data_IF_919340444061
#
_entry.id   IF_919340444061
#
_cell.length_a   1.000
_cell.length_b   1.000
_cell.length_c   1.000
_cell.angle_alpha   90.00
_cell.angle_beta   90.00
_cell.angle_gamma   90.00
#
_symmetry.space_group_name_H-M   'P 1'
#
loop_
_entity.id
_entity.type
_entity.pdbx_description
1 polymer ?
#
# COMPACT_ATOMS: atom_id res chain seq x y z
N UNK A 1 -10.01 -12.54 -5.86
CA UNK A 1 -10.01 -11.33 -5.07
C UNK A 1 -8.47 -10.59 -5.37
N UNK A 2 -8.24 -9.43 -6.29
CA UNK A 2 -7.74 -8.35 -6.42
C UNK A 2 -7.97 -7.31 -5.58
N UNK A 3 -7.24 -7.21 -4.59
CA UNK A 3 -7.26 -5.50 -3.64
C UNK A 3 -6.14 -4.61 -4.07
N UNK A 4 -6.55 -3.88 -4.89
CA UNK A 4 -5.62 -2.55 -5.40
C UNK A 4 -6.61 -1.85 -3.88
N UNK A 5 -5.36 -1.92 -2.99
CA UNK A 5 -4.60 -0.60 -2.42
C UNK A 5 -3.89 -0.44 -3.20
N UNK A 6 -3.35 1.03 -3.56
CA UNK A 6 -2.41 1.50 -3.91
C UNK A 6 -0.86 0.39 -4.14
N UNK A 7 -0.89 -0.36 -3.28
CA UNK A 7 -0.25 -2.08 -3.35
C UNK A 7 -0.67 -2.94 -4.12
N UNK A 8 -0.82 -3.39 -5.32
CA UNK A 8 -1.41 -4.48 -5.71
C UNK A 8 -1.14 -6.01 -5.37
N UNK A 9 -2.60 -6.78 -4.89
CA UNK A 9 -2.72 -8.14 -4.39
C UNK A 9 -3.29 -9.26 -5.63
N UNK A 10 -2.62 -10.05 -6.38
CA UNK A 10 -2.67 -10.71 -7.53
C UNK A 10 -3.15 -12.33 -6.51
N UNK A 11 -3.79 -12.89 -6.69
CA UNK A 11 -4.23 -14.73 -6.73
C UNK A 11 -4.70 -14.95 -7.64
N UNK A 12 -3.62 -16.24 -8.18
CA UNK A 12 -4.28 -16.91 -9.24
C UNK A 12 -4.81 -17.97 -8.63
N UNK A 13 -6.15 -18.96 -9.43
CA UNK A 13 -6.60 -20.09 -9.14
C UNK A 13 -6.62 -20.72 -10.38
N UNK A 14 -5.50 -21.98 -10.36
CA UNK A 14 -5.73 -22.96 -11.66
C UNK A 14 -6.47 -23.74 -11.72
N UNK A 15 -7.59 -23.19 -13.01
CA UNK A 15 -8.35 -24.69 -13.66
C UNK A 15 -8.19 -24.25 -14.75
N UNK A 16 -7.26 -24.86 -15.98
CA UNK A 16 -7.07 -25.92 -16.83
C UNK A 16 -6.05 -25.98 -17.86
N UNK A 17 -5.75 -27.19 -18.22
CA UNK A 17 -4.34 -27.13 -19.18
C UNK A 17 -5.20 -26.28 -20.35
N UNK A 18 -4.37 -25.95 -21.50
CA UNK A 18 -4.13 -26.20 -22.71
C UNK A 18 -2.74 -25.53 -23.28
N UNK A 19 -2.48 -26.26 -24.17
CA UNK A 19 -1.42 -25.79 -25.25
C UNK A 19 -0.93 -24.10 -25.68
N UNK A 20 0.60 -23.68 -25.42
CA UNK A 20 0.92 -22.88 -26.07
C UNK A 20 0.78 -22.46 -27.17
N UNK A 21 0.18 -20.86 -28.23
CA UNK A 21 0.57 -21.22 -29.56
C UNK A 21 1.62 -20.48 -30.10
N UNK A 22 1.86 -20.14 -31.08
CA UNK A 22 3.21 -20.17 -32.04
C UNK A 22 2.96 -18.65 -32.17
N UNK A 23 4.72 -18.22 -32.37
CA UNK A 23 5.69 -17.22 -32.48
C UNK A 23 5.32 -16.13 -33.99
N UNK A 24 5.20 -15.80 -33.77
CA UNK A 24 5.52 -14.22 -34.93
C UNK A 24 6.32 -13.26 -34.83
N UNK A 25 7.21 -13.47 -35.46
CA UNK A 25 8.41 -12.50 -36.04
C UNK A 25 8.03 -11.04 -36.35
N UNK A 26 8.44 -9.90 -35.42
CA UNK A 26 8.13 -8.47 -35.75
C UNK A 26 9.39 -7.60 -36.02
N UNK A 27 9.73 -7.30 -37.31
CA UNK A 27 11.22 -6.57 -37.83
C UNK A 27 11.12 -5.25 -36.92
N UNK A 28 12.70 -5.23 -36.76
CA UNK A 28 13.61 -4.46 -36.08
C UNK A 28 13.66 -3.20 -37.31
N UNK A 29 12.80 -1.59 -36.70
CA UNK A 29 13.63 -0.54 -37.34
C UNK A 29 14.31 0.42 -36.45
N UNK A 30 15.45 0.76 -36.73
CA UNK A 30 16.57 1.26 -36.60
C UNK A 30 16.75 3.00 -36.42
N UNK A 31 16.52 3.97 -35.47
CA UNK A 31 16.70 5.25 -36.03
C UNK A 31 17.83 5.45 -34.64
N UNK A 32 18.65 6.16 -35.24
CA UNK A 32 20.17 6.69 -34.78
C UNK A 32 19.80 8.15 -33.46
N UNK A 33 20.30 8.29 -32.68
CA UNK A 33 19.81 9.47 -31.96
C UNK A 33 20.85 11.07 -32.53
N UNK A 34 20.17 12.22 -32.43
CA UNK A 34 20.85 13.29 -32.81
C UNK A 34 21.33 14.18 -31.42
N UNK A 35 22.59 13.93 -31.17
CA UNK A 35 23.35 14.66 -29.86
C UNK A 35 22.61 16.43 -30.00
N UNK A 36 22.01 17.04 -28.84
CA UNK A 36 22.84 18.71 -29.21
C UNK A 36 22.86 18.77 -27.63
N UNK A 37 24.17 19.01 -27.06
CA UNK A 37 24.58 19.72 -25.93
C UNK A 37 23.87 20.85 -26.09
N UNK A 38 23.72 21.48 -25.08
CA UNK A 38 23.85 22.86 -24.23
C UNK A 38 24.00 22.97 -23.13
N UNK A 39 25.43 23.51 -22.19
CA UNK A 39 25.23 23.72 -20.62
C UNK A 39 24.60 25.07 -20.55
N UNK A 40 25.13 25.91 -19.28
CA UNK A 40 24.81 26.81 -18.57
C UNK A 40 23.86 26.64 -17.48
N UNK A 41 24.10 27.85 -16.44
CA UNK A 41 25.49 27.64 -14.95
C UNK A 41 24.50 26.89 -13.76
N UNK A 42 25.25 26.78 -12.88
CA UNK A 42 24.86 26.92 -11.62
C UNK A 42 24.73 28.03 -10.89
N UNK A 43 23.52 28.44 -10.73
CA UNK A 43 23.53 29.47 -9.30
C UNK A 43 23.29 28.94 -8.22
N UNK A 44 23.80 29.43 -6.77
CA UNK A 44 23.47 29.04 -5.45
C UNK A 44 21.89 29.53 -5.14
N UNK A 45 21.23 29.38 -4.67
CA UNK A 45 20.60 29.21 -3.67
C UNK A 45 20.76 29.45 -2.05
N UNK A 46 20.41 30.25 -1.54
CA UNK A 46 20.77 30.78 -0.31
C UNK A 46 19.73 30.14 1.11
N UNK A 47 20.38 29.80 2.21
CA UNK A 47 19.41 29.86 3.09
C UNK A 47 18.68 30.50 3.50
N UNK A 48 17.57 30.16 3.79
CA UNK A 48 16.67 30.97 4.75
C UNK A 48 15.76 30.38 5.88
N UNK A 49 17.05 30.72 6.98
CA UNK A 49 16.00 30.82 8.14
C UNK A 49 14.71 30.56 8.30
N UNK A 50 14.01 29.20 8.93
CA UNK A 50 12.69 29.57 9.36
C UNK A 50 12.73 30.31 11.31
N UNK A 51 12.60 31.16 11.47
CA UNK A 51 12.05 31.24 12.78
C UNK A 51 11.19 30.92 13.66
N UNK A 52 11.70 29.88 14.63
CA UNK A 52 10.81 29.49 15.81
C UNK A 52 9.78 30.64 16.03
N UNK A 53 8.63 30.33 15.88
CA UNK A 53 7.52 31.09 16.41
C UNK A 53 7.26 30.26 18.22
N UNK A 54 7.55 31.13 19.19
CA UNK A 54 7.08 30.41 20.77
C UNK A 54 5.34 30.33 20.54
N UNK A 55 4.75 29.52 20.73
CA UNK A 55 3.51 29.23 21.25
C UNK A 55 3.97 28.81 22.70
N UNK A 56 2.70 29.28 22.96
CA UNK A 56 2.93 29.46 24.78
C UNK A 56 0.91 28.63 24.98
N UNK A 57 1.91 27.36 25.36
CA UNK A 57 0.90 25.73 25.64
C UNK A 57 0.89 25.81 27.13
N UNK A 58 -0.99 26.70 26.82
CA UNK A 58 -2.15 26.23 27.70
C UNK A 58 -2.55 24.80 28.49
N UNK A 59 -1.63 24.38 29.66
CA UNK A 59 -1.84 23.37 30.22
C UNK A 59 -3.17 23.11 30.54
N UNK A 60 -4.09 22.36 29.47
CA UNK A 60 -5.10 21.29 29.85
C UNK A 60 -4.56 19.84 29.67
N UNK A 61 -4.70 19.13 30.96
CA UNK A 61 -4.88 18.18 30.99
C UNK A 61 -3.60 16.57 29.81
N UNK A 62 -2.69 16.32 30.60
CA UNK A 62 -1.97 15.00 30.05
C UNK A 62 -2.73 13.97 30.17
N UNK A 63 -3.47 13.49 29.05
CA UNK A 63 -3.98 12.34 28.95
C UNK A 63 -3.79 12.29 27.74
N UNK A 64 -3.07 10.08 28.05
CA UNK A 64 -2.56 9.90 27.39
C UNK A 64 -3.57 9.30 25.89
N UNK A 65 -2.64 9.25 24.65
CA UNK A 65 -3.35 8.99 23.25
C UNK A 65 -4.38 7.34 23.60
N UNK A 66 -4.23 6.55 23.95
CA UNK A 66 -4.82 5.57 24.32
C UNK A 66 -6.27 6.04 25.53
N UNK A 67 -5.88 6.75 26.53
CA UNK A 67 -6.89 7.24 26.77
C UNK A 67 -8.16 8.23 25.93
N UNK A 68 -7.85 9.01 25.54
CA UNK A 68 -8.21 9.65 24.37
C UNK A 68 -8.96 8.70 23.43
N UNK A 69 -8.62 8.06 22.85
CA UNK A 69 -9.17 6.80 22.28
C UNK A 69 -9.90 5.86 23.00
N UNK A 70 -9.70 5.35 24.38
CA UNK A 70 -10.24 4.90 25.06
C UNK A 70 -11.80 5.85 25.42
N UNK A 71 -11.88 7.06 25.90
CA UNK A 71 -12.89 7.85 25.82
C UNK A 71 -13.47 7.84 25.04
N UNK A 72 -12.96 8.11 23.90
CA UNK A 72 -13.46 8.30 22.32
C UNK A 72 -14.77 6.55 22.18
N UNK A 73 -13.74 5.78 22.41
CA UNK A 73 -14.81 4.31 22.43
C UNK A 73 -16.10 4.59 23.67
N UNK A 74 -15.67 5.06 24.41
CA UNK A 74 -16.83 4.88 25.78
C UNK A 74 -17.71 5.73 25.72
N UNK A 75 -17.79 7.18 24.93
CA UNK A 75 -18.59 7.95 24.55
C UNK A 75 -18.87 7.47 23.22
N UNK A 76 -18.65 6.81 22.29
CA UNK A 76 -19.34 6.09 21.11
C UNK A 76 -20.03 4.83 21.33
N UNK A 77 -19.44 3.93 22.87
CA UNK A 77 -20.26 2.96 23.15
C UNK A 77 -21.93 3.34 24.36
N UNK A 78 -21.42 4.50 24.76
CA UNK A 78 -22.87 4.81 25.74
C UNK A 78 -23.83 5.59 24.19
N UNK A 79 -23.09 6.42 23.47
CA UNK A 79 -24.48 6.94 22.30
C UNK A 79 -25.07 5.84 21.96
N UNK A 80 -24.31 4.49 21.31
CA UNK A 80 -24.68 3.46 21.15
C UNK A 80 -26.07 2.84 21.84
N UNK A 81 -25.78 2.83 23.23
CA UNK A 81 -26.88 2.57 24.41
C UNK A 81 -28.05 3.64 24.09
N UNK A 82 -27.73 4.92 23.96
CA UNK A 82 -28.86 5.73 23.73
C UNK A 82 -29.74 5.44 22.34
N UNK A 83 -29.15 5.02 21.45
CA UNK A 83 -29.34 4.69 20.42
C UNK A 83 -30.44 3.46 20.23
N UNK A 84 -30.21 2.32 20.93
CA UNK A 84 -30.62 1.42 21.22
C UNK A 84 -31.85 1.35 22.05
N UNK A 85 -31.79 2.36 23.09
CA UNK A 85 -32.71 2.63 23.83
C UNK A 85 -33.77 3.37 23.39
N UNK A 86 -33.65 4.32 22.63
CA UNK A 86 -34.57 5.15 21.14
C UNK A 86 -35.47 4.37 20.52
N UNK A 87 -34.85 3.39 19.84
CA UNK A 87 -34.90 2.03 19.10
C UNK A 87 -36.02 1.10 19.83
N UNK A 88 -35.87 0.97 21.12
CA UNK A 88 -36.70 -0.49 21.84
C UNK A 88 -37.59 0.29 22.04
N UNK A 89 -38.40 1.19 22.08
CA UNK A 89 -39.50 1.48 22.64
C UNK A 89 -40.39 1.01 21.55
N UNK A 90 -40.21 0.33 20.31
CA UNK A 90 -41.22 -0.17 19.54
C UNK A 90 -40.43 -1.29 18.65
N UNK A 91 -39.90 -2.29 19.30
CA UNK A 91 -40.16 -3.91 19.36
C UNK A 91 -39.04 -4.78 20.08
N UNK A 92 -39.99 -5.00 21.13
CA UNK A 92 -39.54 -6.59 21.84
C UNK A 92 -39.24 -7.92 21.02
N UNK A 93 -38.24 -7.96 20.27
CA UNK A 93 -37.88 -9.03 19.38
C UNK A 93 -36.28 -9.72 19.73
N UNK A 94 -36.23 -10.48 21.02
CA UNK A 94 -35.29 -11.67 20.99
C UNK A 94 -34.06 -11.77 20.21
N UNK A 95 -32.84 -11.42 21.07
CA UNK A 95 -31.53 -11.63 20.26
C UNK A 95 -31.19 -12.40 20.32
N UNK A 96 -31.99 -13.45 18.92
CA UNK A 96 -31.31 -14.79 18.93
C UNK A 96 -29.69 -14.37 18.05
N UNK A 97 -28.79 -15.26 19.27
CA UNK A 97 -27.14 -15.32 18.90
C UNK A 97 -27.15 -16.07 17.21
N UNK A 98 -27.20 -15.07 16.42
CA UNK A 98 -26.75 -15.49 15.05
C UNK A 98 -25.19 -16.55 15.28
N UNK A 99 -25.42 -17.73 14.46
CA UNK A 99 -24.30 -18.83 14.62
C UNK A 99 -22.90 -18.16 14.36
N UNK A 100 -21.77 -17.83 14.70
CA UNK A 100 -20.64 -17.17 14.16
C UNK A 100 -20.15 -17.34 12.68
N UNK A 101 -20.37 -16.84 11.73
CA UNK A 101 -20.26 -16.89 10.00
C UNK A 101 -18.82 -17.15 10.28
N UNK A 102 -18.19 -18.52 9.43
CA UNK A 102 -17.00 -18.75 9.59
C UNK A 102 -16.48 -18.10 7.96
N UNK A 103 -15.17 -17.29 8.31
CA UNK A 103 -14.32 -17.66 6.68
C UNK A 103 -13.96 -18.14 6.05
N UNK A 104 -13.70 -20.25 6.47
CA UNK A 104 -13.76 -21.14 5.47
C UNK A 104 -14.96 -21.48 4.93
N UNK A 105 -16.46 -21.12 5.58
CA UNK A 105 -17.65 -21.51 4.34
C UNK A 105 -18.21 -20.47 3.26
N UNK A 106 -17.45 -19.24 3.91
CA UNK A 106 -18.07 -17.80 2.81
C UNK A 106 -16.60 -17.46 2.05
N UNK A 107 -15.59 -17.84 1.64
CA UNK A 107 -14.47 -17.27 1.42
C UNK A 107 -15.05 -17.02 -0.11
N UNK A 108 -15.58 -17.76 -0.70
CA UNK A 108 -15.96 -17.76 -2.49
C UNK A 108 -16.66 -16.18 -2.57
N UNK A 109 -17.60 -15.81 -1.79
CA UNK A 109 -18.13 -14.64 -1.81
C UNK A 109 -17.20 -13.51 -1.23
N UNK A 110 -16.60 -13.59 -0.60
CA UNK A 110 -16.11 -13.01 0.40
C UNK A 110 -14.52 -12.71 -0.94
N UNK A 111 -14.20 -13.30 -1.82
CA UNK A 111 -13.52 -13.17 -2.74
C UNK A 111 -13.87 -12.61 -4.07
N UNK A 112 -15.11 -12.25 -3.98
CA UNK A 112 -16.29 -11.95 -5.10
C UNK A 112 -16.38 -13.13 -6.05
N UNK A 113 -16.89 -14.20 -5.66
CA UNK A 113 -17.47 -15.13 -6.56
C UNK A 113 -18.66 -14.13 -7.32
N UNK A 114 -19.42 -13.57 -6.60
CA UNK A 114 -20.95 -12.67 -6.96
C UNK A 114 -19.98 -11.15 -7.31
N UNK A 115 -18.86 -10.72 -7.44
CA UNK A 115 -18.99 -9.39 -7.61
C UNK A 115 -19.20 -8.53 -6.46
N UNK A 116 -18.97 -9.20 -5.25
CA UNK A 116 -19.88 -8.37 -3.86
C UNK A 116 -20.98 -8.03 -3.61
N UNK A 117 -21.93 -8.41 -4.63
CA UNK A 117 -23.42 -7.50 -4.31
C UNK A 117 -23.90 -7.89 -3.12
N UNK A 118 -24.49 -6.43 -2.42
CA UNK A 118 -24.89 -6.59 -1.36
C UNK A 118 -24.14 -6.91 0.09
N UNK A 119 -22.71 -6.28 0.13
CA UNK A 119 -21.55 -6.71 0.61
C UNK A 119 -20.65 -5.83 0.99
N UNK A 120 -21.37 -4.52 0.12
CA UNK A 120 -19.93 -3.59 0.17
C UNK A 120 -20.96 -1.90 1.11
N UNK A 121 -22.27 -2.15 1.22
CA UNK A 121 -23.21 -0.82 1.67
C UNK A 121 -24.73 -1.57 1.98
N UNK A 122 -24.50 -1.89 3.17
CA UNK A 122 -23.71 -2.01 4.56
C UNK A 122 -22.52 -2.73 4.18
N UNK A 123 -21.29 -2.75 4.64
CA UNK A 123 -20.29 -3.62 4.36
C UNK A 123 -20.39 -4.82 5.92
N UNK A 124 -19.88 -6.03 4.57
CA UNK A 124 -20.09 -7.11 5.41
C UNK A 124 -18.82 -7.21 6.43
N UNK A 125 -19.26 -7.57 7.48
CA UNK A 125 -18.00 -7.97 9.09
C UNK A 125 -16.92 -8.42 8.29
N UNK A 126 -17.08 -9.50 7.72
CA UNK A 126 -15.88 -10.69 7.60
C UNK A 126 -15.25 -10.03 6.13
N UNK A 127 -15.82 -9.49 5.55
CA UNK A 127 -15.30 -8.76 4.04
C UNK A 127 -13.99 -7.86 4.55
N UNK A 128 -15.05 -6.54 5.65
CA UNK A 128 -13.90 -5.31 6.13
C UNK A 128 -12.68 -6.37 6.91
N UNK A 129 -12.41 -7.40 7.98
CA UNK A 129 -11.70 -7.77 8.16
C UNK A 129 -10.86 -8.63 7.10
N UNK A 130 -11.20 -9.46 6.10
CA UNK A 130 -10.43 -9.59 5.23
C UNK A 130 -9.55 -8.79 4.41
N UNK A 131 -10.34 -7.45 3.92
CA UNK A 131 -10.41 -6.23 3.21
C UNK A 131 -8.64 -6.02 4.10
N UNK A 132 -8.77 -5.38 5.54
CA UNK A 132 -7.76 -5.09 6.29
C UNK A 132 -6.58 -6.41 5.86
N UNK A 133 -6.73 -7.25 6.72
CA UNK A 133 -5.72 -8.43 6.34
C UNK A 133 -4.93 -8.00 5.38
N UNK A 134 -5.42 -7.99 3.95
CA UNK A 134 -4.56 -8.05 2.94
C UNK A 134 -4.36 -7.01 2.71
N UNK A 135 -4.52 -5.69 3.09
CA UNK A 135 -4.45 -4.35 3.07
C UNK A 135 -3.12 -4.31 3.78
N UNK A 136 -3.05 -4.80 5.15
CA UNK A 136 -1.90 -5.06 5.85
C UNK A 136 -0.35 -6.05 5.19
N UNK A 137 -1.18 -6.77 4.50
CA UNK A 137 -0.49 -7.51 3.61
C UNK A 137 0.82 -6.13 2.41
N UNK A 138 -0.31 -5.47 1.86
CA UNK A 138 0.42 -4.33 0.97
C UNK A 138 0.79 -3.53 1.70
N UNK A 139 0.42 -2.94 2.95
CA UNK A 139 1.77 -2.00 3.68
C UNK A 139 2.47 -2.26 4.26
N UNK A 140 2.75 -3.48 4.20
CA UNK A 140 4.45 -4.45 4.67
C UNK A 140 5.39 -3.99 3.50
N UNK A 141 4.57 -3.76 2.14
CA UNK A 141 5.56 -3.40 1.18
C UNK A 141 6.27 -2.05 1.02
N UNK A 142 5.45 -1.30 1.79
CA UNK A 142 5.78 0.31 2.21
C UNK A 142 6.86 0.25 3.60
N UNK A 143 6.44 -0.77 4.39
CA UNK A 143 7.47 -0.88 6.21
C UNK A 143 8.57 -1.40 5.19
N UNK A 144 9.01 -2.22 4.74
CA UNK A 144 10.13 -2.85 4.31
C UNK A 144 11.12 -2.00 3.29
N UNK A 145 10.56 -1.46 2.76
CA UNK A 145 11.72 -1.00 1.66
C UNK A 145 12.49 0.04 2.46
N UNK A 146 13.71 -0.15 1.83
CA UNK A 146 14.89 1.14 1.88
C UNK A 146 14.42 2.98 0.81
N UNK A 147 13.97 3.46 1.45
CA UNK A 147 13.88 4.98 0.74
C UNK A 147 14.67 5.64 1.11
N UNK A 148 16.06 5.04 1.62
CA UNK A 148 16.76 6.07 2.00
C UNK A 148 17.89 6.46 0.81
N UNK A 149 18.05 7.54 0.13
CA UNK A 149 18.89 7.39 -0.99
C UNK A 149 20.31 7.21 -0.65
N UNK A 150 20.85 7.61 0.76
CA UNK A 150 22.11 7.83 1.38
C UNK A 150 22.71 6.57 1.83
N UNK A 151 22.10 5.26 2.06
CA UNK A 151 21.92 4.03 1.84
C UNK A 151 22.18 3.13 0.93
N UNK A 152 23.41 2.18 1.16
CA UNK A 152 23.96 1.56 -0.18
C UNK A 152 22.65 0.27 -0.88
N UNK A 153 21.57 -0.13 0.16
CA UNK A 153 20.64 -0.25 0.02
C UNK A 153 19.57 -0.16 -0.53
N UNK A 154 19.56 1.44 -0.89
CA UNK A 154 18.46 2.06 -1.46
C UNK A 154 17.90 1.23 -2.40
N UNK A 155 16.11 1.08 -1.99
CA UNK A 155 15.63 0.53 -3.34
C UNK A 155 15.22 -1.09 -3.42
N UNK A 156 16.26 -1.58 -1.75
CA UNK A 156 16.03 -3.31 -1.37
C UNK A 156 14.94 -3.18 -0.51
N UNK A 157 14.50 -4.57 -0.21
CA UNK A 157 13.68 -4.87 0.79
C UNK A 157 15.08 -4.84 1.95
N UNK A 158 14.38 -4.60 3.28
CA UNK A 158 15.10 -4.36 4.04
C UNK A 158 15.40 -5.89 5.30
N UNK A 159 14.42 -7.01 5.05
CA UNK A 159 14.32 -7.73 5.90
C UNK A 159 14.03 -9.26 5.18
N UNK A 160 14.96 -10.59 5.79
CA UNK A 160 14.95 -11.66 4.42
C UNK A 160 13.67 -12.33 4.83
N UNK A 161 13.29 -13.30 4.03
CA UNK A 161 12.20 -13.61 3.91
C UNK A 161 11.65 -14.38 5.28
N UNK A 162 12.63 -15.36 5.73
CA UNK A 162 11.80 -15.92 6.87
C UNK A 162 11.54 -15.24 8.09
N UNK A 163 12.20 -13.71 8.05
CA UNK A 163 11.63 -13.20 9.42
C UNK A 163 10.65 -11.86 8.32
N UNK A 164 10.68 -11.73 7.84
CA UNK A 164 9.90 -10.63 6.87
C UNK A 164 8.53 -10.40 7.77
N UNK A 165 7.72 -10.41 8.48
CA UNK A 165 6.20 -10.98 9.15
C UNK A 165 6.90 -9.97 10.26
N UNK A 166 7.38 -11.07 11.08
CA UNK A 166 8.27 -10.78 12.56
C UNK A 166 8.84 -9.38 12.69
N UNK A 167 9.72 -9.47 11.73
CA UNK A 167 10.35 -8.07 11.43
C UNK A 167 9.33 -6.52 11.62
N UNK A 168 8.32 -7.19 11.37
CA UNK A 168 7.02 -5.93 10.87
C UNK A 168 6.29 -6.12 11.88
N UNK A 169 6.19 -7.22 13.37
CA UNK A 169 5.18 -6.88 14.40
C UNK A 169 3.65 -8.04 13.76
N UNK A 170 4.10 -8.37 12.80
CA UNK A 170 2.93 -9.58 12.29
C UNK A 170 3.43 -10.61 12.03
N UNK A 171 3.70 -11.06 12.62
CA UNK A 171 4.06 -12.74 12.93
C UNK A 171 2.51 -13.55 13.30
N UNK A 172 1.25 -12.79 13.40
CA UNK A 172 0.56 -13.39 14.01
C UNK A 172 -0.71 -13.42 12.52
N UNK A 173 -0.47 -13.17 11.60
CA UNK A 173 -0.52 -13.09 9.80
C UNK A 173 -1.07 -14.45 9.70
N UNK A 174 -0.08 -15.79 9.87
CA UNK A 174 -0.34 -16.84 9.67
C UNK A 174 0.34 -17.05 8.14
N UNK A 175 1.40 -16.75 7.45
CA UNK A 175 2.09 -16.15 6.23
C UNK A 175 3.12 -16.69 6.45
N UNK A 176 3.97 -17.09 5.14
CA UNK A 176 5.46 -17.79 5.02
C UNK A 176 5.76 -16.67 3.52
N UNK A 177 6.70 -16.03 3.46
CA UNK A 177 7.21 -15.33 2.03
C UNK A 177 8.21 -16.47 1.70
N UNK A 178 7.66 -16.49 0.48
CA UNK A 178 8.54 -17.85 -0.21
C UNK A 178 9.13 -17.00 -1.11
N UNK A 179 8.91 -16.24 -2.00
CA UNK A 179 9.63 -15.26 -2.82
C UNK A 179 9.49 -13.26 -2.61
N UNK A 180 10.35 -12.50 -3.41
CA UNK A 180 10.69 -11.36 -3.54
C UNK A 180 10.58 -11.30 -4.71
N UNK A 181 10.03 -9.86 -5.14
CA UNK A 181 10.02 -9.17 -6.35
C UNK A 181 10.72 -8.06 -6.62
N UNK A 182 11.03 -8.26 -8.15
CA UNK A 182 12.39 -7.44 -8.17
C UNK A 182 11.33 -7.04 -9.79
N UNK A 183 11.63 -5.23 -9.40
CA UNK A 183 11.11 -4.72 -11.46
C UNK A 183 12.29 -4.12 -11.70
N UNK A 184 12.72 -3.91 -13.00
CA UNK A 184 13.79 -2.61 -13.82
C UNK A 184 12.87 -2.16 -14.78
N UNK A 185 13.01 -1.03 -14.95
CA UNK A 185 13.08 -0.54 -16.21
C UNK A 185 14.26 -0.17 -17.39
N UNK A 186 13.75 -0.54 -18.72
CA UNK A 186 14.38 0.22 -19.78
C UNK A 186 14.29 1.57 -20.25
N UNK A 187 13.29 2.19 -19.29
CA UNK A 187 12.70 3.87 -19.94
C UNK A 187 14.10 4.34 -18.72
N UNK A 188 14.78 5.83 -19.16
CA UNK A 188 15.07 6.47 -17.87
C UNK A 188 13.95 7.19 -17.46
N UNK A 189 13.00 7.02 -16.75
CA UNK A 189 12.13 7.85 -16.26
C UNK A 189 12.64 8.30 -15.11
N UNK A 190 12.68 9.85 -15.01
CA UNK A 190 13.47 10.23 -13.76
C UNK A 190 12.46 10.19 -12.31
N UNK A 191 13.34 9.46 -11.27
CA UNK A 191 12.45 9.68 -9.72
C UNK A 191 11.52 8.19 -10.28
N UNK A 192 11.55 7.26 -11.32
CA UNK A 192 10.39 6.22 -11.08
C UNK A 192 10.68 5.29 -10.13
N UNK A 193 12.45 5.30 -10.02
CA UNK A 193 13.24 4.00 -8.93
C UNK A 193 14.07 5.05 -8.16
N UNK A 194 13.78 4.64 -7.10
CA UNK A 194 14.45 5.30 -6.24
C UNK A 194 15.88 4.92 -6.12
N UNK A 195 17.00 5.85 -6.69
CA UNK A 195 18.28 5.39 -6.50
C UNK A 195 18.97 6.22 -5.52
N UNK A 196 20.24 5.09 -5.09
CA UNK A 196 21.18 5.43 -4.15
C UNK A 196 21.73 6.22 -4.41
N UNK A 197 22.42 7.07 -3.68
CA UNK A 197 23.76 7.68 -4.06
C UNK A 197 24.68 7.36 -4.07
N UNK A 198 24.88 6.15 -3.57
CA UNK A 198 26.32 5.40 -3.48
C UNK A 198 27.15 4.91 -4.57
N UNK A 199 28.19 4.89 -4.64
CA UNK A 199 29.06 4.87 -5.96
C UNK A 199 28.94 2.70 -6.38
N UNK A 200 28.78 2.07 -5.21
CA UNK A 200 28.84 0.46 -5.10
C UNK A 200 26.95 0.32 -4.63
N UNK A 201 26.03 0.01 -5.91
CA UNK A 201 24.97 0.04 -4.98
C UNK A 201 24.56 -1.72 -5.02
N UNK A 202 23.68 -1.92 -4.24
CA UNK A 202 23.42 -3.51 -4.98
C UNK A 202 22.64 -3.49 -6.08
N UNK A 203 21.29 -2.81 -6.54
CA UNK A 203 21.50 -2.30 -8.38
C UNK A 203 20.84 -1.24 -8.65
N UNK A 204 21.67 -1.10 -9.86
CA UNK A 204 21.43 0.36 -10.81
C UNK A 204 20.39 0.60 -11.28
N UNK A 205 19.69 -0.36 -11.53
CA UNK A 205 18.19 -0.25 -12.87
C UNK A 205 17.23 -0.96 -11.91
N UNK A 206 17.05 -1.80 -10.58
CA UNK A 206 16.27 -2.62 -10.26
C UNK A 206 15.67 -2.15 -8.73
N UNK A 207 14.39 -2.31 -8.36
CA UNK A 207 13.68 -1.87 -7.09
C UNK A 207 12.74 -3.13 -6.48
N UNK A 208 13.24 -3.53 -5.20
CA UNK A 208 11.95 -4.69 -5.34
C UNK A 208 10.52 -3.95 -4.93
N UNK A 209 9.76 -4.52 -5.29
CA UNK A 209 8.83 -4.16 -5.49
C UNK A 209 7.28 -5.07 -5.20
N UNK A 210 7.85 -5.74 -4.42
CA UNK A 210 6.90 -6.96 -3.56
C UNK A 210 7.25 -8.17 -2.99
N UNK A 211 6.47 -9.26 -2.87
CA UNK A 211 6.69 -10.34 -2.59
C UNK A 211 5.21 -11.16 -2.69
N UNK A 212 5.95 -12.64 -2.61
CA UNK A 212 4.62 -13.60 -2.74
C UNK A 212 4.92 -14.52 -1.20
N UNK A 213 3.91 -14.73 -0.60
CA UNK A 213 3.63 -15.52 0.82
C UNK A 213 2.53 -16.48 -0.07
N UNK A 214 2.58 -17.58 1.24
CA UNK A 214 1.74 -18.20 0.98
C UNK A 214 1.29 -18.81 2.89
N UNK A 215 -0.37 -18.85 2.71
CA UNK A 215 -0.84 -19.15 4.36
C UNK A 215 -0.37 -20.70 5.05
N UNK A 216 0.24 -20.72 6.32
CA UNK A 216 0.67 -21.44 6.70
C UNK A 216 -0.55 -22.51 7.25
N UNK A 217 -0.39 -23.55 8.30
CA UNK A 217 -1.45 -24.43 7.91
C UNK A 217 -2.68 -24.21 8.56
N UNK A 218 -2.17 -23.79 9.88
CA UNK A 218 -3.19 -22.94 10.85
C UNK A 218 -3.94 -22.25 10.10
N UNK A 219 -3.43 -21.53 9.45
CA UNK A 219 -4.23 -20.41 8.27
C UNK A 219 -4.97 -20.62 7.14
N UNK A 220 -4.62 -21.85 7.01
CA UNK A 220 -4.82 -22.52 6.20
C UNK A 220 -6.33 -23.35 6.28
N UNK A 221 -6.26 -23.89 7.54
CA UNK A 221 -7.39 -24.63 7.75
C UNK A 221 -8.21 -23.16 8.51
N UNK A 222 -8.13 -22.12 8.91
CA UNK A 222 -8.30 -20.88 9.17
C UNK A 222 -9.79 -20.46 8.09
N UNK A 223 -9.13 -20.28 6.72
CA UNK A 223 -9.04 -19.80 5.65
C UNK A 223 -9.81 -20.78 4.92
N UNK A 224 -10.42 -21.99 5.42
CA UNK A 224 -10.91 -23.18 4.32
C UNK A 224 -10.11 -23.75 3.10
N UNK A 225 -8.94 -23.31 2.94
CA UNK A 225 -8.15 -22.77 1.80
C UNK A 225 -6.15 -22.75 1.54
N UNK A 226 -6.07 -23.10 1.26
CA UNK A 226 -4.56 -22.79 0.87
C UNK A 226 -4.39 -21.40 0.15
N UNK A 227 -4.04 -20.43 0.71
CA UNK A 227 -4.49 -18.91 -0.10
C UNK A 227 -2.59 -18.70 -0.25
N UNK A 228 -2.57 -18.27 -1.60
CA UNK A 228 -1.12 -17.66 -2.08
C UNK A 228 -1.59 -16.17 -2.24
N UNK A 229 -0.82 -15.13 -1.96
CA UNK A 229 -1.19 -13.66 -1.69
C UNK A 229 0.50 -13.57 -2.52
N UNK A 230 -0.06 -12.38 -3.92
CA UNK A 230 1.16 -11.69 -4.46
C UNK A 230 1.28 -10.31 -4.04
N UNK A 231 1.97 -9.54 -2.70
CA UNK A 231 1.87 -8.05 -2.88
C UNK A 231 2.91 -7.58 -3.64
N UNK A 232 2.07 -6.19 -4.06
CA UNK A 232 3.07 -5.35 -4.60
C UNK A 232 3.50 -3.73 -4.37
N UNK A 233 4.50 -3.50 -4.36
CA UNK A 233 4.65 -2.02 -4.21
C UNK A 233 4.41 -0.95 -5.55
N UNK A 234 2.89 -0.46 -6.02
CA UNK A 234 3.25 0.33 -7.33
C UNK A 234 1.76 0.54 -7.46
N UNK A 235 1.67 2.00 -8.38
CA UNK A 235 0.17 2.63 -8.66
C UNK A 235 0.10 1.52 -10.02
N UNK A 236 -1.33 2.23 -10.05
CA UNK A 236 -1.95 1.24 -11.10
C UNK A 236 -1.60 1.12 -12.70
N UNK A 237 -2.21 0.02 -13.10
CA UNK A 237 -1.38 -0.34 -14.65
C UNK A 237 -2.58 -0.92 -15.21
N UNK A 238 -2.89 -0.35 -16.92
CA UNK A 238 -3.33 -1.02 -17.51
C UNK A 238 -4.31 0.00 -18.41
N UNK A 239 -4.71 -0.46 -19.45
CA UNK A 239 -5.57 0.34 -20.45
C UNK A 239 -6.61 -0.12 -20.84
N UNK A 240 -7.44 0.29 -21.79
CA UNK A 240 -9.11 -0.62 -22.03
C UNK A 240 -8.72 -2.28 -22.08
N UNK A 241 -7.48 -2.63 -22.84
CA UNK A 241 -7.23 -3.98 -23.65
C UNK A 241 -6.88 -4.91 -22.07
N UNK A 242 -6.32 -4.20 -21.12
CA UNK A 242 -6.15 -4.99 -20.23
C UNK A 242 -7.33 -5.22 -19.12
N UNK A 243 -8.10 -4.06 -19.33
CA UNK A 243 -9.68 -4.32 -18.69
C UNK A 243 -10.35 -5.68 -19.56
N UNK A 244 -9.89 -5.64 -20.45
CA UNK A 244 -11.01 -6.43 -21.31
C UNK A 244 -10.68 -8.01 -21.00
N UNK A 245 -9.53 -8.07 -21.00
CA UNK A 245 -8.71 -9.17 -20.85
C UNK A 245 -8.93 -9.59 -19.08
N UNK A 246 -8.95 -9.04 -18.03
CA UNK A 246 -9.34 -9.20 -16.79
C UNK A 246 -10.31 -9.73 -16.83
N UNK A 247 -11.27 -8.98 -17.46
CA UNK A 247 -13.28 -9.21 -17.13
C UNK A 247 -13.36 -11.05 -18.03
N UNK A 248 -12.63 -10.85 -19.24
CA UNK A 248 -12.88 -12.33 -19.74
C UNK A 248 -12.08 -13.69 -19.17
N UNK A 249 -10.93 -13.05 -18.18
CA UNK A 249 -10.07 -14.48 -17.65
C UNK A 249 -11.12 -14.94 -16.42
N UNK A 250 -12.36 -13.40 -15.95
CA UNK A 250 -13.30 -14.13 -14.61
C UNK A 250 -12.05 -13.35 -13.24
N UNK A 251 -11.35 -12.41 -13.49
CA UNK A 251 -10.40 -12.05 -12.36
C UNK A 251 -11.74 -11.09 -11.49
N UNK A 252 -11.60 -11.46 -10.69
CA UNK A 252 -12.12 -10.71 -9.11
C UNK A 252 -11.37 -9.20 -8.75
N UNK A 253 -11.75 -8.06 -9.32
CA UNK A 253 -11.30 -6.85 -8.67
C UNK A 253 -11.96 -6.54 -7.49
N UNK A 254 -11.78 -5.55 -6.47
CA UNK A 254 -12.08 -4.66 -5.47
C UNK A 254 -11.15 -3.91 -5.28
N UNK A 255 -11.58 -2.27 -5.62
CA UNK A 255 -10.86 -1.33 -5.08
C UNK A 255 -11.50 -0.73 -3.94
N UNK A 256 -10.96 -0.38 -3.37
CA UNK A 256 -10.93 0.38 -1.89
C UNK A 256 -10.13 1.70 -2.79
N UNK A 257 -11.27 2.95 -2.40
CA UNK A 257 -10.86 4.41 -2.95
C UNK A 257 -11.17 5.43 -1.66
N UNK A 258 -10.33 6.37 -1.56
CA UNK A 258 -10.96 7.57 -1.11
C UNK A 258 -11.53 8.60 -1.86
N UNK A 259 -12.49 8.79 -1.92
CA UNK A 259 -13.51 9.80 -2.87
C UNK A 259 -12.59 11.23 -3.11
N UNK A 260 -11.83 11.81 -2.17
CA UNK A 260 -10.92 13.01 -2.59
C UNK A 260 -9.43 12.36 -3.00
N UNK A 261 -9.49 11.24 -3.17
CA UNK A 261 -7.88 10.98 -3.85
C UNK A 261 -7.81 11.18 -5.17
N UNK A 262 -7.65 12.30 -5.92
CA UNK A 262 -7.41 12.49 -7.25
C UNK A 262 -5.77 12.03 -8.42
N UNK A 263 -5.02 11.29 -7.78
CA UNK A 263 -4.10 10.50 -8.13
C UNK A 263 -4.43 9.18 -9.44
N UNK A 264 -5.42 8.45 -8.66
CA UNK A 264 -6.16 7.81 -9.50
C UNK A 264 -6.80 8.40 -10.76
N UNK A 265 -6.94 9.87 -10.95
CA UNK A 265 -7.91 10.35 -12.09
C UNK A 265 -6.83 10.92 -12.90
N UNK A 266 -5.74 11.32 -12.26
CA UNK A 266 -4.75 11.62 -13.20
C UNK A 266 -3.75 10.53 -14.19
N UNK A 267 -3.64 10.87 -15.34
CA UNK A 267 -2.42 10.41 -16.08
C UNK A 267 -1.32 10.47 -15.86
N UNK A 268 -0.91 10.02 -15.26
CA UNK A 268 0.96 9.92 -15.33
C UNK A 268 1.98 10.54 -15.03
N UNK A 269 1.77 11.87 -14.87
CA UNK A 269 2.43 13.32 -15.09
C UNK A 269 2.75 13.91 -12.98
N UNK A 270 2.03 13.39 -12.42
CA UNK A 270 2.08 13.81 -11.35
C UNK A 270 3.22 13.41 -10.36
N UNK A 271 4.43 12.00 -10.76
CA UNK A 271 5.69 11.99 -10.26
C UNK A 271 7.15 12.96 -10.42
N UNK A 272 6.02 14.63 -11.00
CA UNK A 272 7.41 15.25 -10.97
C UNK A 272 7.14 16.66 -10.27
N UNK A 273 7.34 17.61 -9.06
CA UNK A 273 6.87 18.88 -8.62
C UNK A 273 7.77 19.71 -9.31
N UNK A 274 7.99 19.49 -10.37
CA UNK A 274 9.06 20.46 -11.12
C UNK A 274 8.18 20.59 -12.38
N UNK A 275 7.33 20.09 -13.11
CA UNK A 275 6.44 19.82 -14.25
C UNK A 275 5.98 21.68 -14.39
N UNK A 276 5.87 22.08 -15.00
CA UNK A 276 5.20 23.49 -15.19
C UNK A 276 4.11 23.52 -15.49
N UNK A 277 2.90 24.62 -15.21
CA UNK A 277 1.67 24.54 -15.02
C UNK A 277 1.16 24.13 -16.27
N UNK A 278 1.62 24.74 -17.74
CA UNK A 278 1.56 24.56 -19.30
C UNK A 278 1.07 22.79 -18.99
N UNK A 279 2.01 22.43 -18.96
CA UNK A 279 2.09 21.26 -19.39
C UNK A 279 1.21 19.99 -18.40
N UNK A 280 0.88 20.59 -17.57
CA UNK A 280 -0.64 20.03 -16.48
C UNK A 280 -1.79 20.05 -17.42
N UNK A 281 -1.76 21.68 -17.70
CA UNK A 281 -2.84 21.90 -18.42
C UNK A 281 -3.24 21.07 -19.95
N UNK A 282 -2.51 21.03 -20.62
CA UNK A 282 -2.28 20.19 -21.85
C UNK A 282 -2.40 18.94 -21.61
N UNK A 283 -1.93 17.96 -20.66
CA UNK A 283 -2.01 16.58 -20.54
C UNK A 283 -3.70 16.42 -20.11
N UNK A 284 -4.20 17.23 -19.61
CA UNK A 284 -5.90 17.03 -18.93
C UNK A 284 -6.71 16.99 -20.41
N UNK A 285 -6.18 17.32 -21.64
CA UNK A 285 -6.94 17.17 -22.87
C UNK A 285 -6.60 15.92 -23.56
N UNK A 286 -5.87 14.43 -23.23
CA UNK A 286 -5.39 13.40 -23.77
C UNK A 286 -5.88 12.46 -23.60
N UNK A 287 -6.37 11.25 -24.36
CA UNK A 287 -7.33 10.34 -23.65
C UNK A 287 -5.85 9.30 -23.63
N UNK A 288 -4.90 9.34 -22.62
CA UNK A 288 -4.04 8.31 -22.31
C UNK A 288 -4.42 7.60 -21.03
N UNK A 289 -5.98 6.77 -21.91
CA UNK A 289 -7.01 6.14 -20.76
C UNK A 289 -6.49 5.15 -19.52
N UNK A 290 -6.04 5.04 -18.52
CA UNK A 290 -6.21 4.14 -17.70
C UNK A 290 -7.56 3.92 -17.41
N UNK A 291 -7.65 2.52 -17.55
CA UNK A 291 -9.43 1.77 -17.63
C UNK A 291 -9.43 1.53 -16.23
N UNK A 292 -10.42 2.02 -15.08
CA UNK A 292 -10.65 1.10 -14.11
C UNK A 292 -11.43 -0.59 -14.26
N UNK A 293 -10.58 -1.08 -13.53
CA UNK A 293 -11.18 -2.99 -13.65
C UNK A 293 -11.82 -2.73 -12.26
N UNK A 294 -13.05 -3.87 -12.19
CA UNK A 294 -13.73 -4.42 -11.07
C UNK A 294 -14.76 -3.38 -10.49
N UNK A 295 -15.27 -3.73 -8.96
CA UNK A 295 -15.40 -3.15 -8.17
C UNK A 295 -14.91 -2.40 -7.75
N UNK A 296 -16.31 -0.94 -7.27
CA UNK A 296 -15.29 0.25 -6.12
C UNK A 296 -16.22 0.40 -5.12
N UNK A 297 -15.06 0.48 -3.89
CA UNK A 297 -15.67 0.54 -2.29
C UNK A 297 -15.49 1.72 -2.15
N UNK A 298 -15.93 3.12 -2.44
CA UNK A 298 -15.59 4.41 -1.99
C UNK A 298 -15.71 4.65 -0.50
N UNK A 299 -14.35 5.29 0.10
CA UNK A 299 -14.51 5.92 1.28
C UNK A 299 -14.00 6.86 1.43
N UNK A 300 -15.05 7.73 2.30
CA UNK A 300 -14.31 9.46 2.47
C UNK A 300 -14.16 9.74 4.05
N UNK A 301 -13.08 9.74 3.77
CA UNK A 301 -12.22 10.22 4.81
C UNK A 301 -12.56 11.30 5.59
N UNK A 302 -13.48 12.50 5.36
CA UNK A 302 -13.97 13.50 5.80
C UNK A 302 -14.99 12.96 6.78
N UNK A 303 -15.08 11.84 7.19
CA UNK A 303 -16.60 10.87 7.87
C UNK A 303 -15.40 10.54 8.89
N UNK A 304 -14.06 10.65 8.84
CA UNK A 304 -13.17 9.81 9.95
C UNK A 304 -13.04 11.01 10.90
N UNK A 305 -14.02 10.96 12.53
CA UNK A 305 -13.14 12.26 13.46
C UNK A 305 -12.13 12.37 13.43
N UNK A 306 -10.94 11.43 13.14
CA UNK A 306 -9.67 11.29 13.43
C UNK A 306 -8.59 11.97 12.87
N UNK A 307 -9.19 12.20 11.45
CA UNK A 307 -8.08 12.98 10.21
C UNK A 307 -8.67 14.08 10.07
N UNK A 308 -7.75 14.81 9.80
CA UNK A 308 -7.45 16.49 9.35
C UNK A 308 -8.79 16.79 8.58
N UNK A 309 -8.79 18.01 8.37
CA UNK A 309 -9.48 18.42 7.10
C UNK A 309 -8.17 19.28 6.38
N UNK A 310 -7.63 18.50 5.66
CA UNK A 310 -6.23 18.82 4.95
C UNK A 310 -6.32 19.15 3.49
N UNK A 311 -5.53 20.37 2.90
CA UNK A 311 -5.23 20.18 1.41
C UNK A 311 -4.31 19.43 1.05
N UNK A 312 -3.89 18.56 1.72
CA UNK A 312 -1.98 17.59 1.21
C UNK A 312 -2.21 16.59 1.23
N UNK A 313 -2.64 16.30 -1.10
CA UNK A 313 -3.31 14.88 -1.60
C UNK A 313 -2.85 14.02 -1.31
N UNK A 314 -1.07 14.16 -0.84
CA UNK A 314 -0.17 12.76 -0.28
C UNK A 314 -1.08 12.34 0.61
N UNK A 315 -1.87 12.84 1.64
CA UNK A 315 -2.49 11.97 2.89
C UNK A 315 -3.62 11.50 2.41
N UNK A 316 -4.13 11.80 1.06
CA UNK A 316 -5.52 11.43 0.66
C UNK A 316 -5.15 9.58 0.34
N UNK A 317 -3.62 9.71 -0.46
CA UNK A 317 -2.93 8.67 -1.14
C UNK A 317 -2.63 7.53 -0.47
N UNK A 318 -2.69 7.89 0.71
CA UNK A 318 -1.52 6.99 1.97
C UNK A 318 -2.56 6.24 2.53
N UNK A 319 -2.49 4.73 2.61
CA UNK A 319 -2.47 3.30 2.54
C UNK A 319 -3.06 3.36 4.12
N UNK A 320 -2.11 3.39 4.69
CA UNK A 320 -3.07 3.71 6.35
C UNK A 320 -3.94 4.34 6.58
N UNK A 321 -4.16 5.46 6.22
CA UNK A 321 -5.60 6.40 5.95
C UNK A 321 -6.59 5.94 5.56
N UNK A 322 -6.50 4.77 4.02
CA UNK A 322 -7.70 3.84 3.49
C UNK A 322 -7.77 2.22 4.36
N UNK A 323 -7.01 2.17 5.46
CA UNK A 323 -7.06 1.03 6.21
C UNK A 323 -7.86 1.75 7.40
N UNK A 324 -7.66 2.65 7.99
CA UNK A 324 -8.44 3.59 9.12
C UNK A 324 -9.77 3.55 8.62
N UNK A 325 -10.25 4.16 7.38
CA UNK A 325 -11.31 4.24 6.54
C UNK A 325 -11.87 3.26 6.86
N UNK A 326 -11.06 2.08 6.37
CA UNK A 326 -12.06 0.49 5.84
C UNK A 326 -12.45 0.25 6.94
N UNK A 327 -11.79 0.31 8.56
CA UNK A 327 -12.27 -0.21 9.51
C UNK A 327 -13.03 0.42 10.04
N UNK A 328 -13.46 1.47 9.82
CA UNK A 328 -14.26 2.48 10.35
C UNK A 328 -15.48 2.35 9.84
N UNK A 329 -15.69 1.98 8.62
CA UNK A 329 -16.31 2.36 7.33
C UNK A 329 -18.16 1.04 7.75
N UNK A 330 -19.62 1.39 8.20
CA UNK A 330 -20.19 0.15 8.03
C UNK A 330 -20.96 0.82 6.72
N UNK A 331 -21.29 1.43 5.90
CA UNK A 331 -22.25 2.03 4.96
C UNK A 331 -22.59 3.25 4.92
N UNK A 332 -23.22 3.74 4.06
CA UNK A 332 -23.33 5.25 3.76
C UNK A 332 -24.86 5.42 4.87
N UNK A 333 -24.60 6.72 5.42
CA UNK A 333 -25.05 7.43 6.39
C UNK A 333 -25.09 6.45 7.82
N UNK A 334 -24.06 5.83 7.96
CA UNK A 334 -23.78 5.27 9.46
C UNK A 334 -22.54 5.78 10.03
N UNK A 335 -22.51 5.87 11.34
CA UNK A 335 -22.09 6.47 12.23
C UNK A 335 -19.92 5.79 11.76
N UNK A 336 -19.23 5.98 12.31
CA UNK A 336 -18.26 5.65 11.53
C UNK A 336 -17.47 5.12 13.31
N UNK A 337 -16.89 4.07 13.00
CA UNK A 337 -16.49 3.38 14.52
C UNK A 337 -15.72 2.10 13.95
N UNK A 338 -14.68 2.41 14.91
CA UNK A 338 -13.64 1.14 14.62
C UNK A 338 -13.57 0.07 15.01
N UNK A 339 -14.16 -1.32 14.36
CA UNK A 339 -14.27 -2.22 14.74
C UNK A 339 -13.13 -3.88 15.34
N UNK A 340 -12.07 -2.92 14.42
CA UNK A 340 -10.92 -3.99 14.97
C UNK A 340 -9.91 -3.78 16.21
N UNK A 341 -10.23 -2.72 16.83
CA UNK A 341 -9.27 -1.70 17.65
C UNK A 341 -7.66 -1.59 16.59
N UNK A 342 -7.98 -1.31 15.47
CA UNK A 342 -6.93 -0.51 14.55
C UNK A 342 -6.66 0.71 15.60
N UNK A 343 -5.16 1.17 15.66
CA UNK A 343 -4.80 1.78 16.65
C UNK A 343 -4.62 3.29 15.30
N UNK A 344 -5.40 4.30 15.12
CA UNK A 344 -5.35 5.66 14.49
C UNK A 344 -4.02 6.14 14.25
N UNK A 345 -2.75 6.14 15.01
CA UNK A 345 -1.52 6.35 15.04
C UNK A 345 -0.65 6.03 13.89
N UNK A 346 -1.26 4.88 13.31
CA UNK A 346 -0.45 3.82 11.84
C UNK A 346 -0.76 5.05 11.18
N UNK A 347 -2.08 6.00 10.42
CA UNK A 347 -2.19 6.90 9.85
C UNK A 347 -0.76 7.78 9.82
N UNK A 348 -0.07 8.15 10.84
CA UNK A 348 1.02 8.91 10.71
C UNK A 348 1.89 8.06 10.07
N UNK A 349 2.11 7.05 10.20
CA UNK A 349 3.43 6.37 9.62
C UNK A 349 4.01 7.29 8.54
N UNK A 350 3.55 7.68 7.45
CA UNK A 350 4.29 8.39 6.22
C UNK A 350 3.13 9.68 5.94
N UNK A 351 2.82 10.12 6.99
CA UNK A 351 1.95 11.19 6.70
C UNK A 351 1.69 12.08 8.11
N UNK A 352 1.17 13.47 7.53
CA UNK A 352 0.92 14.60 8.62
C UNK A 352 -0.89 14.36 8.89
N UNK A 353 -1.77 13.21 8.54
CA UNK A 353 -3.35 13.39 8.57
C UNK A 353 -3.79 12.91 10.08
N UNK A 354 -3.82 12.79 10.69
CA UNK A 354 -4.70 12.99 12.50
C UNK A 354 -4.54 14.23 12.74
N UNK A 355 -5.44 14.81 13.34
CA UNK A 355 -5.66 15.95 14.51
C UNK A 355 -4.69 16.15 14.99
N UNK A 356 -4.73 17.03 15.18
CA UNK A 356 -2.89 17.67 16.44
C UNK A 356 -3.14 17.51 17.40
N UNK A 357 -4.40 17.60 18.03
CA UNK A 357 -4.61 16.85 19.24
C UNK A 357 -4.78 15.77 19.69
N UNK A 358 -4.64 14.77 19.01
CA UNK A 358 -4.27 13.68 19.43
C UNK A 358 -2.56 13.28 19.48
N UNK A 359 -1.61 14.48 19.27
CA UNK A 359 -0.72 14.62 19.46
C UNK A 359 0.54 13.33 19.02
N UNK A 360 0.19 12.67 17.88
CA UNK A 360 0.59 11.68 17.32
C UNK A 360 2.02 12.34 16.32
N UNK A 361 3.38 12.32 16.32
CA UNK A 361 4.29 12.80 15.83
C UNK A 361 3.65 12.28 14.00
N UNK A 362 4.24 12.98 12.97
CA UNK A 362 3.78 13.01 11.77
C UNK A 362 4.61 12.21 11.70
N UNK A 363 4.89 11.63 10.02
CA UNK A 363 5.69 10.68 9.66
C UNK A 363 6.86 9.96 10.54
N UNK A 364 6.63 9.00 11.43
CA UNK A 364 6.81 8.64 12.68
C UNK A 364 7.78 7.10 11.98
N UNK A 365 7.39 6.44 11.17
CA UNK A 365 7.87 5.54 10.78
C UNK A 365 9.25 5.66 9.96
N UNK A 366 10.01 5.18 11.19
CA UNK A 366 11.83 5.64 10.64
C UNK A 366 12.60 4.04 11.64
N UNK A 367 13.55 3.61 11.02
CA UNK A 367 14.64 2.81 11.62
C UNK A 367 15.47 3.73 12.82
N UNK A 368 15.67 3.20 14.20
CA UNK A 368 16.14 3.62 15.13
C UNK A 368 17.66 3.72 14.34
N UNK A 369 17.96 5.15 15.08
CA UNK A 369 19.39 5.99 13.90
C UNK A 369 19.11 5.83 12.76
N UNK A 370 18.18 5.62 11.89
CA UNK A 370 18.04 5.66 10.43
C UNK A 370 18.80 3.98 10.25
N UNK A 371 19.13 3.07 11.23
CA UNK A 371 19.98 1.88 10.74
C UNK A 371 21.21 1.97 10.89
N UNK A 372 21.73 3.22 11.19
CA UNK A 372 23.00 3.11 11.73
C UNK A 372 23.36 2.31 13.36
N UNK A 373 24.88 1.62 13.11
CA UNK A 373 25.05 1.13 14.43
C UNK A 373 25.88 1.02 14.39
N UNK A 374 26.62 1.11 15.99
CA UNK A 374 27.93 1.40 16.93
C UNK A 374 28.61 -0.23 17.35
N UNK A 375 29.85 0.11 16.12
CA UNK A 375 30.82 -1.16 16.32
C UNK A 375 31.10 -1.14 17.40
N UNK A 376 32.04 -2.00 17.84
CA UNK A 376 32.70 -2.77 19.17
C UNK A 376 34.01 -1.76 19.21
N UNK A 377 34.48 -1.26 18.21
CA UNK A 377 35.23 -0.05 18.26
C UNK A 377 34.94 1.53 18.12
N UNK A 378 33.77 1.48 18.63
CA UNK A 378 32.76 2.61 18.97
C UNK A 378 32.58 3.75 17.43
N UNK A 379 32.44 3.14 16.46
CA UNK A 379 32.24 3.72 15.49
C UNK A 379 31.17 3.28 14.90
N UNK A 380 30.63 4.57 14.02
CA UNK A 380 29.14 4.47 13.65
C UNK A 380 28.88 3.65 12.07
N UNK A 381 28.18 2.41 11.71
CA UNK A 381 28.50 2.02 10.46
C UNK A 381 26.86 1.69 9.52
N UNK A 382 26.53 1.65 9.03
CA UNK A 382 25.46 0.93 8.18
C UNK A 382 25.66 -0.66 8.10
N UNK A 383 25.26 -1.44 8.63
CA UNK A 383 25.26 -2.65 8.61
C UNK A 383 25.45 -3.04 7.04
N UNK A 384 26.12 -4.33 7.25
CA UNK A 384 25.81 -5.21 5.81
C UNK A 384 24.73 -5.98 6.15
N UNK A 385 23.55 -6.00 4.77
CA UNK A 385 22.50 -6.27 5.06
C UNK A 385 22.88 -7.97 4.43
N UNK A 386 22.56 -9.12 4.88
CA UNK A 386 22.75 -10.77 4.80
C UNK A 386 22.03 -10.29 2.61
N UNK A 387 22.71 -11.08 2.48
CA UNK A 387 22.31 -11.52 0.85
C UNK A 387 21.40 -12.31 0.70
N UNK A 388 20.20 -11.73 -0.23
CA UNK A 388 19.16 -12.15 -0.49
C UNK A 388 19.25 -13.11 -1.68
N UNK A 389 19.37 -15.00 -0.49
CA UNK A 389 19.48 -15.74 -1.35
C UNK A 389 18.10 -16.01 -2.23
N UNK A 390 17.93 -15.31 -3.41
CA UNK A 390 16.72 -15.31 -3.78
C UNK A 390 16.72 -15.30 -5.31
N UNK A 391 17.95 -15.55 -6.02
CA UNK A 391 17.93 -15.83 -7.00
C UNK A 391 18.32 -17.67 -7.09
N UNK A 392 17.27 -18.14 -7.16
CA UNK A 392 17.25 -19.46 -8.20
C UNK A 392 19.00 -19.77 -9.02
N UNK A 393 19.74 -20.83 -8.90
CA UNK A 393 20.85 -21.02 -9.43
C UNK A 393 20.33 -21.13 -10.83
N UNK A 394 19.70 -20.90 -11.58
CA UNK A 394 19.64 -20.55 -12.91
C UNK A 394 19.05 -19.08 -13.28
N UNK A 395 19.21 -18.54 -12.52
CA UNK A 395 18.55 -16.83 -12.58
C UNK A 395 19.76 -16.28 -13.96
N UNK A 396 21.55 -16.52 -13.39
CA UNK A 396 22.22 -16.24 -14.47
C UNK A 396 21.86 -16.63 -15.90
N UNK A 397 21.51 -17.75 -15.84
CA UNK A 397 20.88 -18.32 -17.31
C UNK A 397 19.94 -17.70 -18.20
N UNK A 398 18.89 -17.25 -17.17
CA UNK A 398 17.72 -16.21 -17.69
C UNK A 398 18.02 -14.90 -18.25
N UNK A 399 18.75 -14.28 -17.24
CA UNK A 399 19.37 -13.10 -17.53
C UNK A 399 19.99 -12.57 -18.53
N UNK A 400 21.01 -13.38 -18.80
CA UNK A 400 21.91 -14.11 -20.25
C UNK A 400 21.14 -13.74 -21.01
N UNK A 401 20.13 -14.77 -21.30
CA UNK A 401 19.16 -14.88 -22.17
C UNK A 401 18.38 -13.47 -22.28
N UNK A 402 17.83 -12.53 -21.44
CA UNK A 402 17.53 -11.66 -21.99
C UNK A 402 18.61 -10.01 -21.71
N UNK A 403 19.52 -10.96 -22.22
CA UNK A 403 20.83 -10.06 -22.57
C UNK A 403 21.19 -8.69 -21.20
N UNK A 404 20.82 -9.06 -20.06
CA UNK A 404 20.82 -8.09 -18.73
C UNK A 404 22.02 -8.54 -18.40
N UNK A 405 22.63 -9.18 -18.29
CA UNK A 405 24.03 -9.52 -17.75
C UNK A 405 25.28 -9.83 -19.13
N UNK A 406 26.03 -9.36 -19.00
CA UNK A 406 27.29 -9.52 -20.18
C UNK A 406 28.50 -10.42 -18.82
N UNK A 407 28.56 -11.67 -19.76
CA UNK A 407 29.85 -12.38 -19.33
C UNK A 407 31.10 -11.65 -19.06
N UNK A 408 31.44 -11.65 -17.77
CA UNK A 408 32.39 -10.88 -16.76
C UNK A 408 33.32 -12.51 -16.89
#
# INVERSE_FOLDING_TARGET
>A
MVLPFEGICYKWSDTSHHQPPKTLSTQFLSQKPLQTSLAIPITKTSRASLALSKVSVSTRDNESLPSIITELQKEQDSEEEQQEEDDDEVSTTTEEQQPKRLISDHWPEIHGQDDWVNMLDPIDSLLRSELLRYGEMAQTCYDAFDYDPFSKNCGSCRFVRHSFFDRLGLNHIGYDVTRYLYATSNINLPNFFKKSRWPQVWSRNANWIGYVSVSNDEMSQKLGRRDITIAWRGPRVGNVRFKDRLEVLGVKVLRVVNVHDTVPKVPGIIFNEHVPTFVQKMAKGTPWSYSHVGVELALDHKKSPFLKDTGDFSCFHNLEAHLHLLDGYHGKGKKFLLTSGRDPALVNKASDFLKDHYLVPPFWRQDENKGMVRSPEGRWMQPERPKHDDHPHDIHYYLTQLGLVSDQ
#
